data_IF_275580508325
#
_entry.id   IF_275580508325
#
_cell.length_a   1.000
_cell.length_b   1.000
_cell.length_c   1.000
_cell.angle_alpha   90.00
_cell.angle_beta   90.00
_cell.angle_gamma   90.00
#
_symmetry.space_group_name_H-M   'P 1'
#
loop_
_entity.id
_entity.type
_entity.pdbx_description
1 polymer ?
#
# COMPACT_ATOMS: atom_id res chain seq x y z
N UNK A 1 22.05 8.14 -18.15
CA UNK A 1 21.62 9.62 -18.27
C UNK A 1 20.63 10.01 -17.91
N UNK A 2 19.74 10.23 -16.64
CA UNK A 2 18.43 10.86 -16.30
C UNK A 2 18.29 12.64 -17.01
N UNK A 3 17.40 12.76 -17.27
CA UNK A 3 17.53 13.98 -17.99
C UNK A 3 16.96 14.60 -17.28
N UNK A 4 17.37 16.13 -17.01
CA UNK A 4 17.22 17.00 -15.74
C UNK A 4 15.18 17.60 -16.25
N UNK A 5 14.48 17.51 -15.33
CA UNK A 5 12.90 17.82 -15.78
C UNK A 5 13.42 19.23 -15.47
N UNK A 6 12.64 19.80 -16.35
CA UNK A 6 12.44 21.85 -16.48
C UNK A 6 11.63 21.40 -15.25
N UNK A 7 12.84 22.65 -14.69
CA UNK A 7 12.13 23.79 -13.67
C UNK A 7 11.03 24.06 -14.46
N UNK A 8 9.38 23.99 -14.21
CA UNK A 8 8.80 24.71 -14.47
C UNK A 8 8.36 25.56 -13.27
N UNK A 9 7.97 26.66 -13.30
CA UNK A 9 7.81 27.54 -12.67
C UNK A 9 6.53 27.58 -11.49
N UNK A 10 5.60 26.73 -11.92
CA UNK A 10 4.19 26.00 -11.44
C UNK A 10 4.58 25.50 -10.38
N UNK A 11 5.43 25.62 -9.39
CA UNK A 11 5.34 24.19 -8.50
C UNK A 11 4.21 23.51 -7.89
N UNK A 12 4.03 22.59 -8.15
CA UNK A 12 2.40 22.44 -7.65
C UNK A 12 2.39 22.19 -5.98
N UNK A 13 1.27 22.86 -5.05
CA UNK A 13 1.48 22.48 -3.67
C UNK A 13 1.50 20.91 -3.11
N UNK A 14 1.31 19.92 -3.88
CA UNK A 14 2.02 18.84 -3.32
C UNK A 14 3.39 18.98 -3.35
N UNK A 15 3.71 19.12 -4.97
CA UNK A 15 5.01 19.34 -4.92
C UNK A 15 5.84 20.30 -3.66
N UNK A 16 5.09 21.51 -3.58
CA UNK A 16 5.45 22.30 -2.31
C UNK A 16 6.04 22.05 -0.83
N UNK A 17 4.48 20.74 -0.66
CA UNK A 17 4.59 20.16 0.71
C UNK A 17 5.60 19.16 0.96
N UNK A 18 6.09 18.38 0.01
CA UNK A 18 6.42 17.04 -0.28
C UNK A 18 8.45 17.09 -0.42
N UNK A 19 8.89 17.54 0.80
CA UNK A 19 10.67 17.86 0.56
C UNK A 19 11.43 16.65 -0.54
N UNK A 20 10.48 15.87 -0.87
CA UNK A 20 11.32 14.81 -2.38
C UNK A 20 9.80 14.27 -2.94
N UNK A 21 10.22 14.56 -4.39
CA UNK A 21 8.99 14.14 -5.31
C UNK A 21 8.50 12.53 -5.60
N UNK A 22 9.82 11.85 -5.23
CA UNK A 22 8.83 10.45 -5.85
C UNK A 22 10.14 9.61 -4.78
N UNK A 23 9.77 8.37 -4.92
CA UNK A 23 10.77 7.51 -3.80
C UNK A 23 11.92 7.56 -4.43
N UNK A 24 12.94 7.67 -3.99
CA UNK A 24 14.56 8.05 -4.79
C UNK A 24 14.92 6.27 -4.58
N UNK A 25 15.87 6.41 -5.93
CA UNK A 25 17.19 5.04 -5.69
C UNK A 25 17.71 5.04 -4.32
N UNK A 26 18.12 6.27 -4.30
CA UNK A 26 18.76 6.13 -2.74
C UNK A 26 17.75 5.93 -1.78
N UNK A 27 16.82 6.12 -1.53
CA UNK A 27 16.06 5.50 -0.69
C UNK A 27 16.07 3.85 -0.27
N UNK A 28 15.94 3.47 -1.68
CA UNK A 28 15.62 2.31 -2.25
C UNK A 28 16.98 1.67 -1.81
N UNK A 29 18.32 2.07 -2.23
CA UNK A 29 19.77 1.47 -1.53
C UNK A 29 19.75 1.63 0.34
N UNK A 30 19.42 2.88 0.29
CA UNK A 30 19.24 3.03 1.89
C UNK A 30 18.45 1.45 3.15
N UNK A 31 17.57 1.43 2.50
CA UNK A 31 16.82 0.48 2.60
C UNK A 31 16.98 -0.66 2.40
N UNK A 32 17.18 -1.15 1.51
CA UNK A 32 18.87 -2.36 1.18
C UNK A 32 20.14 -2.67 2.38
N UNK A 33 20.18 -1.46 2.50
CA UNK A 33 21.30 -1.65 3.22
C UNK A 33 21.20 -1.90 4.78
N UNK A 34 20.13 -1.35 5.13
CA UNK A 34 19.49 -1.73 6.27
C UNK A 34 19.04 -2.50 6.83
N UNK A 35 17.91 -3.20 5.75
CA UNK A 35 18.05 -4.76 5.99
C UNK A 35 19.06 -5.74 5.63
N UNK A 36 19.81 -5.69 5.00
CA UNK A 36 20.87 -6.44 4.67
C UNK A 36 21.64 -6.73 5.80
N UNK A 37 22.45 -5.38 6.75
CA UNK A 37 22.76 -5.38 7.69
C UNK A 37 22.05 -6.55 8.59
N UNK A 38 20.49 -6.05 8.67
CA UNK A 38 20.08 -7.15 10.12
C UNK A 38 20.00 -8.48 9.58
N UNK A 39 20.27 -8.75 8.21
CA UNK A 39 19.80 -9.98 7.69
C UNK A 39 21.22 -11.19 7.82
N UNK A 40 22.63 -9.92 8.26
CA UNK A 40 24.04 -10.55 8.44
C UNK A 40 24.16 -10.92 9.78
N UNK A 41 23.02 -9.68 10.90
CA UNK A 41 23.44 -10.12 12.34
C UNK A 41 22.19 -11.72 13.03
N UNK A 42 21.97 -11.99 11.21
CA UNK A 42 21.01 -13.34 11.77
C UNK A 42 21.74 -14.48 10.49
N UNK A 43 22.67 -14.46 10.47
CA UNK A 43 23.74 -15.15 9.95
C UNK A 43 23.12 -15.17 8.51
N UNK A 44 22.65 -14.90 7.43
CA UNK A 44 22.32 -15.04 6.32
C UNK A 44 23.85 -15.49 5.34
N UNK A 45 24.89 -14.60 5.97
CA UNK A 45 26.16 -14.49 4.94
C UNK A 45 26.81 -16.13 5.02
N UNK A 46 26.44 -16.66 6.77
CA UNK A 46 27.26 -18.01 6.85
C UNK A 46 26.11 -19.02 5.89
N UNK A 47 24.40 -19.02 5.71
CA UNK A 47 23.89 -19.65 5.38
C UNK A 47 24.02 -19.44 3.79
N UNK A 48 24.67 -18.45 3.09
CA UNK A 48 24.60 -18.60 1.33
C UNK A 48 26.43 -18.85 1.36
N UNK A 49 27.25 -18.53 2.05
CA UNK A 49 28.34 -19.41 1.96
C UNK A 49 28.68 -20.51 2.32
N UNK A 50 27.67 -21.53 2.87
CA UNK A 50 27.38 -22.79 3.05
C UNK A 50 26.39 -23.53 1.78
N UNK A 51 25.89 -22.60 1.19
CA UNK A 51 24.72 -23.11 -0.13
C UNK A 51 25.01 -22.95 -1.26
N UNK A 52 26.49 -22.14 -1.48
CA UNK A 52 27.12 -21.78 -2.49
C UNK A 52 27.77 -22.67 -2.81
N UNK A 53 28.06 -23.28 -4.09
CA UNK A 53 28.76 -24.37 -4.61
C UNK A 53 30.12 -23.85 -4.37
N UNK A 54 30.66 -23.10 -4.78
CA UNK A 54 32.24 -22.58 -4.53
C UNK A 54 32.77 -22.86 -3.04
N UNK A 55 31.71 -21.87 -2.87
CA UNK A 55 31.72 -21.56 -0.74
C UNK A 55 32.42 -22.54 -0.15
N UNK A 56 31.24 -23.63 -0.27
CA UNK A 56 31.50 -25.29 0.49
C UNK A 56 32.73 -25.45 0.42
N UNK A 57 33.44 -25.36 -0.32
CA UNK A 57 34.84 -25.98 -1.04
C UNK A 57 36.12 -25.37 -1.14
N UNK A 58 35.74 -24.34 -0.78
CA UNK A 58 37.40 -23.21 -0.78
C UNK A 58 37.43 -22.98 0.75
N UNK A 59 38.69 -23.56 1.44
CA UNK A 59 39.48 -23.58 2.42
C UNK A 59 40.02 -21.80 2.84
N UNK A 60 39.86 -21.10 2.17
CA UNK A 60 40.25 -19.68 2.24
C UNK A 60 38.69 -18.77 2.99
N UNK A 61 37.62 -19.26 2.04
CA UNK A 61 36.16 -18.48 2.55
C UNK A 61 36.09 -17.41 1.91
N UNK A 62 37.19 -16.85 0.86
CA UNK A 62 37.33 -15.93 -0.02
C UNK A 62 35.77 -16.24 -0.98
N UNK A 63 35.53 -17.41 -1.37
CA UNK A 63 34.38 -17.49 -2.74
C UNK A 63 33.16 -17.61 -1.89
N UNK A 64 33.16 -17.91 -0.73
CA UNK A 64 31.98 -17.70 0.40
C UNK A 64 31.66 -15.89 0.47
N UNK A 65 32.51 -14.94 0.47
CA UNK A 65 32.40 -13.85 0.60
C UNK A 65 32.20 -13.30 -0.62
N UNK A 66 32.65 -13.78 -2.01
CA UNK A 66 32.09 -13.22 -2.72
C UNK A 66 30.52 -13.48 -3.44
N UNK A 67 30.19 -14.81 -2.49
CA UNK A 67 28.72 -15.35 -2.89
C UNK A 67 28.04 -14.82 -2.53
N UNK A 68 27.96 -14.12 -0.88
CA UNK A 68 27.60 -12.73 -0.31
C UNK A 68 27.53 -11.64 -0.75
N UNK A 69 28.26 -11.10 -1.57
CA UNK A 69 28.22 -10.20 -2.28
C UNK A 69 27.50 -10.26 -3.61
N UNK A 70 27.59 -11.02 -4.33
CA UNK A 70 26.50 -11.71 -5.77
C UNK A 70 24.87 -11.48 -5.04
N UNK A 71 24.71 -12.15 -4.27
CA UNK A 71 23.70 -12.18 -3.52
C UNK A 71 23.06 -10.99 -2.99
N UNK A 72 23.94 -10.23 -2.50
CA UNK A 72 23.27 -8.57 -1.93
C UNK A 72 22.94 -7.61 -3.62
N UNK A 73 23.97 -7.79 -4.43
CA UNK A 73 23.93 -7.14 -5.85
C UNK A 73 22.60 -7.84 -6.58
N UNK A 74 22.46 -9.21 -6.52
CA UNK A 74 21.06 -9.40 -7.06
C UNK A 74 19.58 -9.18 -6.20
N UNK A 75 19.81 -9.33 -4.87
CA UNK A 75 18.60 -7.90 -4.15
C UNK A 75 18.82 -6.85 -4.48
N UNK A 76 19.67 -5.97 -4.62
CA UNK A 76 19.75 -4.44 -5.08
C UNK A 76 19.10 -4.33 -6.30
N UNK A 77 19.66 -5.30 -7.85
CA UNK A 77 18.81 -5.27 -8.94
C UNK A 77 17.22 -5.00 -8.97
N UNK A 78 16.76 -5.60 -7.92
CA UNK A 78 15.07 -6.28 -8.10
C UNK A 78 14.72 -5.40 -6.83
N UNK A 79 15.27 -4.76 -6.33
CA UNK A 79 14.76 -4.39 -4.52
C UNK A 79 13.18 -3.87 -4.76
N UNK A 80 13.06 -2.96 -5.61
CA UNK A 80 11.97 -2.15 -5.55
C UNK A 80 10.73 -3.14 -5.98
N UNK A 81 10.99 -4.56 -7.31
CA UNK A 81 9.68 -5.36 -7.12
C UNK A 81 9.71 -6.02 -5.67
N UNK A 82 10.92 -6.48 -5.52
CA UNK A 82 10.65 -7.03 -3.66
C UNK A 82 9.93 -6.34 -3.19
N UNK A 83 10.20 -5.12 -2.48
CA UNK A 83 9.45 -4.13 -1.72
C UNK A 83 8.26 -4.13 -2.21
N UNK A 84 7.28 -4.04 -3.52
CA UNK A 84 6.27 -4.27 -4.20
C UNK A 84 5.38 -5.50 -3.71
N UNK A 85 6.56 -6.53 -3.84
CA UNK A 85 5.08 -7.58 -3.64
C UNK A 85 4.90 -7.97 -2.02
N UNK A 86 5.95 -7.04 -0.89
CA UNK A 86 5.97 -7.68 0.06
C UNK A 86 5.00 -6.19 0.60
N UNK A 87 4.82 -5.28 0.75
CA UNK A 87 4.05 -4.15 0.45
C UNK A 87 2.42 -4.81 0.30
N UNK A 88 2.35 -5.20 -0.68
CA UNK A 88 1.12 -5.82 -1.42
C UNK A 88 0.58 -7.10 -0.50
N UNK A 89 1.48 -7.88 -0.42
CA UNK A 89 1.05 -9.10 0.33
C UNK A 89 0.60 -8.83 2.10
N UNK A 90 1.67 -8.47 2.65
CA UNK A 90 1.30 -7.53 3.94
C UNK A 90 -0.21 -6.51 3.88
N UNK A 91 -0.41 -6.49 2.86
CA UNK A 91 -1.74 -5.29 2.62
C UNK A 91 -2.83 -6.15 3.09
N UNK A 92 -2.94 -7.53 2.36
CA UNK A 92 -3.63 -8.60 2.32
C UNK A 92 -4.43 -8.91 3.81
N UNK A 93 -3.44 -8.48 4.74
CA UNK A 93 -3.82 -9.25 6.36
C UNK A 93 -5.19 -8.34 6.82
N UNK A 94 -5.93 -9.19 7.08
CA UNK A 94 -7.28 -9.46 7.53
C UNK A 94 -7.59 -8.51 8.89
N UNK A 95 -6.15 -9.12 9.97
CA UNK A 95 -6.10 -9.20 11.45
C UNK A 95 -5.97 -7.09 12.22
N UNK A 96 -5.65 -6.53 10.74
CA UNK A 96 -5.41 -4.93 10.78
C UNK A 96 -4.15 -4.72 10.56
N UNK A 97 -2.86 -5.26 10.65
CA UNK A 97 -1.69 -5.06 10.46
C UNK A 97 -1.20 -5.18 9.27
N UNK A 98 -1.26 -4.15 8.75
CA UNK A 98 -0.75 -3.78 7.25
C UNK A 98 0.67 -3.97 6.95
N UNK A 99 1.65 -4.02 7.91
CA UNK A 99 2.96 -3.70 7.44
C UNK A 99 3.66 -5.27 7.82
N UNK A 100 3.02 -6.40 8.09
CA UNK A 100 3.73 -7.19 7.97
C UNK A 100 3.14 -8.68 7.53
N UNK A 101 3.71 -9.24 7.24
CA UNK A 101 3.30 -10.86 6.36
C UNK A 101 2.63 -12.08 7.68
N UNK A 102 1.74 -12.18 7.75
CA UNK A 102 1.15 -13.54 8.34
C UNK A 102 1.08 -14.60 7.85
N UNK A 103 0.98 -15.95 8.50
CA UNK A 103 0.95 -17.05 8.10
C UNK A 103 -0.20 -17.25 6.48
N UNK A 104 -1.47 -16.67 6.82
CA UNK A 104 -2.05 -16.58 5.54
C UNK A 104 -1.65 -16.48 4.55
N UNK A 105 -1.44 -15.31 4.78
CA UNK A 105 -0.70 -14.31 3.41
C UNK A 105 0.45 -14.34 3.29
N UNK A 106 1.13 -15.27 3.75
CA UNK A 106 2.44 -15.92 3.44
C UNK A 106 1.99 -17.49 2.45
N UNK A 107 1.14 -17.85 3.06
CA UNK A 107 0.79 -18.98 2.21
C UNK A 107 -0.43 -18.64 0.88
N UNK A 108 -1.06 -17.23 0.83
CA UNK A 108 -1.31 -17.06 -0.61
C UNK A 108 -0.23 -16.64 -1.44
N UNK A 109 0.92 -16.02 -0.51
CA UNK A 109 2.21 -15.29 -1.50
C UNK A 109 2.65 -17.04 -2.11
N UNK A 110 2.72 -18.12 -1.32
CA UNK A 110 3.51 -19.39 -1.78
C UNK A 110 2.47 -20.33 -2.79
N UNK A 111 1.12 -19.68 -2.66
CA UNK A 111 0.27 -20.83 -3.92
C UNK A 111 0.47 -20.34 -5.16
N UNK A 112 0.01 -19.01 -5.18
CA UNK A 112 0.04 -17.63 -6.45
C UNK A 112 1.56 -18.19 -6.94
N UNK A 113 2.61 -17.91 -5.90
CA UNK A 113 3.50 -18.33 -6.88
C UNK A 113 4.50 -19.70 -7.18
N UNK A 114 3.52 -20.50 -7.10
CA UNK A 114 3.79 -21.44 -7.23
C UNK A 114 4.94 -22.08 -6.74
N UNK A 115 5.85 -21.89 -4.94
CA UNK A 115 6.90 -21.90 -4.86
C UNK A 115 6.73 -23.19 -4.02
N UNK A 116 6.20 -24.24 -3.82
CA UNK A 116 6.40 -25.65 -2.92
C UNK A 116 5.88 -26.18 -4.34
N UNK A 117 7.33 -27.24 -4.13
CA UNK A 117 7.23 -28.67 -5.09
C UNK A 117 6.76 -29.58 -4.88
N UNK A 118 5.85 -29.96 -4.79
CA UNK A 118 5.43 -31.44 -4.60
C UNK A 118 6.50 -32.23 -4.32
N UNK A 119 6.77 -33.17 -3.73
CA UNK A 119 7.58 -34.55 -3.52
C UNK A 119 8.78 -34.22 -3.17
N UNK A 120 9.17 -32.64 -2.93
CA UNK A 120 10.31 -32.27 -2.40
C UNK A 120 10.84 -32.36 -1.09
N UNK A 121 12.02 -32.73 -0.74
CA UNK A 121 12.19 -32.86 0.81
C UNK A 121 12.59 -31.89 1.28
N UNK A 122 13.02 -30.24 0.63
CA UNK A 122 13.51 -29.01 0.91
C UNK A 122 13.07 -28.03 0.01
N UNK A 123 11.85 -28.33 -1.04
CA UNK A 123 10.97 -27.42 -0.80
C UNK A 123 9.30 -27.32 -1.12
N UNK A 124 9.42 -28.25 0.23
CA UNK A 124 7.37 -28.60 -0.19
C UNK A 124 7.11 -27.66 0.49
N UNK A 125 5.52 -27.48 0.57
CA UNK A 125 4.76 -26.75 1.30
C UNK A 125 5.34 -26.44 3.10
N UNK A 126 5.24 -27.80 3.07
CA UNK A 126 5.96 -27.65 5.04
C UNK A 126 7.02 -27.21 5.54
N UNK A 127 7.67 -27.42 4.18
CA UNK A 127 9.27 -27.03 4.57
C UNK A 127 9.05 -25.28 4.38
N UNK A 128 8.72 -24.81 3.33
CA UNK A 128 8.57 -23.41 3.00
C UNK A 128 8.13 -22.42 4.22
N UNK A 129 6.58 -23.16 5.02
CA UNK A 129 6.45 -22.68 6.10
C UNK A 129 7.23 -23.10 7.85
N UNK A 130 8.28 -24.08 7.67
CA UNK A 130 9.30 -23.72 8.59
C UNK A 130 10.37 -23.06 8.30
N UNK A 131 10.22 -22.98 7.64
CA UNK A 131 11.30 -21.21 6.82
C UNK A 131 10.75 -20.61 7.35
N UNK A 132 9.34 -19.79 7.23
CA UNK A 132 8.78 -18.60 7.65
C UNK A 132 9.05 -18.98 9.35
N UNK A 133 8.65 -20.30 9.89
CA UNK A 133 8.77 -20.05 11.59
C UNK A 133 9.93 -20.05 11.71
N UNK A 134 11.36 -20.23 11.45
CA UNK A 134 12.54 -20.04 11.72
C UNK A 134 13.07 -18.90 11.38
N UNK A 135 13.05 -18.41 10.60
CA UNK A 135 13.07 -16.76 10.43
C UNK A 135 12.44 -15.73 11.46
N UNK A 136 11.35 -16.08 11.33
CA UNK A 136 10.48 -15.50 12.81
C UNK A 136 10.80 -15.68 13.91
N UNK A 137 10.96 -16.61 14.72
CA UNK A 137 11.46 -17.37 15.86
C UNK A 137 12.95 -17.31 16.21
N UNK A 138 13.89 -17.20 14.74
CA UNK A 138 15.35 -17.12 14.66
C UNK A 138 16.08 -15.22 15.36
N UNK A 139 15.25 -14.85 15.72
CA UNK A 139 16.32 -13.13 15.25
C UNK A 139 16.68 -12.86 16.74
N UNK A 140 18.25 -13.00 17.00
CA UNK A 140 18.55 -12.52 17.64
C UNK A 140 18.40 -10.84 18.62
N UNK A 141 18.35 -9.92 17.58
CA UNK A 141 17.59 -8.92 17.67
C UNK A 141 16.30 -8.65 17.82
N UNK A 142 15.71 -8.80 18.71
CA UNK A 142 13.77 -8.86 18.53
C UNK A 142 13.78 -7.23 18.25
N UNK A 143 13.44 -6.94 17.00
CA UNK A 143 13.13 -5.89 16.63
C UNK A 143 11.62 -5.26 17.59
N UNK A 144 11.60 -4.27 18.17
CA UNK A 144 10.67 -3.44 18.38
C UNK A 144 9.23 -3.14 18.60
N UNK A 145 9.14 -3.85 17.05
CA UNK A 145 8.28 -3.25 16.21
C UNK A 145 7.30 -4.47 15.00
N UNK A 146 8.31 -5.71 15.45
CA UNK A 146 7.65 -6.84 14.70
C UNK A 146 7.00 -7.63 15.72
N UNK A 147 6.03 -7.82 14.94
CA UNK A 147 4.69 -9.17 15.22
C UNK A 147 5.16 -10.43 15.19
N UNK A 148 4.65 -11.08 16.41
CA UNK A 148 5.20 -12.30 16.21
C UNK A 148 4.27 -13.22 15.71
N UNK A 149 4.66 -13.98 15.29
CA UNK A 149 4.55 -15.13 13.78
C UNK A 149 3.46 -14.08 12.64
N UNK A 150 4.92 -13.53 12.42
CA UNK A 150 4.52 -12.41 10.71
C UNK A 150 6.09 -11.94 10.70
N UNK A 151 5.91 -11.75 9.22
CA UNK A 151 7.53 -11.57 8.75
C UNK A 151 7.35 -10.00 8.12
N UNK A 152 8.35 -9.54 9.08
CA UNK A 152 8.74 -8.07 8.53
C UNK A 152 9.15 -7.82 7.18
N UNK A 153 9.55 -6.82 6.81
CA UNK A 153 10.62 -6.83 5.30
C UNK A 153 11.52 -7.77 5.41
N UNK A 154 12.30 -7.06 6.19
CA UNK A 154 13.76 -8.12 6.55
C UNK A 154 13.69 -9.70 6.61
N UNK A 155 12.63 -10.15 7.15
CA UNK A 155 12.29 -11.71 7.07
C UNK A 155 12.04 -12.21 6.11
N UNK A 156 10.99 -11.20 5.32
CA UNK A 156 10.64 -11.74 3.81
C UNK A 156 12.11 -11.74 2.99
N UNK A 157 12.78 -10.61 2.99
CA UNK A 157 14.17 -10.69 2.20
C UNK A 157 15.08 -12.05 2.66
N UNK A 158 15.10 -12.49 4.36
CA UNK A 158 15.74 -13.87 4.03
C UNK A 158 14.85 -14.77 3.73
N UNK A 159 13.43 -14.84 3.80
CA UNK A 159 12.93 -15.65 3.19
C UNK A 159 13.38 -15.77 2.11
N UNK A 160 12.89 -14.81 0.58
CA UNK A 160 13.60 -15.07 -0.61
C UNK A 160 14.62 -16.42 -1.15
N UNK A 161 15.94 -15.71 0.19
CA UNK A 161 17.31 -15.97 -0.36
C UNK A 161 16.71 -17.67 0.06
N UNK A 162 16.40 -17.44 1.21
CA UNK A 162 16.69 -19.70 1.48
C UNK A 162 15.81 -20.08 0.93
N UNK A 163 14.27 -19.38 0.18
CA UNK A 163 13.76 -20.43 -0.50
C UNK A 163 14.20 -20.49 -1.70
N UNK A 164 15.01 -19.52 -2.26
CA UNK A 164 15.82 -19.93 -3.69
C UNK A 164 16.78 -20.85 -3.39
N UNK A 165 17.27 -21.41 -2.86
CA UNK A 165 18.44 -21.89 -2.24
C UNK A 165 17.77 -23.44 -1.94
N UNK A 166 16.81 -23.44 -1.43
CA UNK A 166 15.50 -24.54 -1.45
C UNK A 166 15.02 -24.86 -2.81
N UNK A 167 14.87 -24.28 -3.70
CA UNK A 167 14.45 -24.70 -4.42
C UNK A 167 15.22 -24.96 -5.96
N UNK A 168 16.64 -24.94 -5.90
CA UNK A 168 17.38 -24.42 -7.08
C UNK A 168 18.59 -24.95 -6.83
N UNK A 169 19.03 -24.92 -5.67
CA UNK A 169 20.52 -25.12 -4.85
C UNK A 169 20.67 -26.61 -4.33
N UNK A 170 19.34 -27.23 -4.28
CA UNK A 170 19.11 -28.80 -3.94
C UNK A 170 18.75 -29.19 -4.69
N UNK A 171 19.23 -30.57 -4.30
CA UNK A 171 18.32 -31.65 -5.27
C UNK A 171 16.83 -31.75 -5.16
N UNK A 172 16.22 -31.84 -6.42
CA UNK A 172 14.86 -32.20 -5.84
C UNK A 172 14.03 -33.59 -5.46
N UNK A 173 14.75 -34.59 -5.76
CA UNK A 173 15.07 -35.69 -5.76
C UNK A 173 16.45 -36.24 -5.50
N UNK A 174 16.17 -37.80 -4.33
CA UNK A 174 18.00 -37.99 -4.34
C UNK A 174 18.53 -39.01 -5.45
N UNK A 175 19.47 -38.22 -5.81
CA UNK A 175 20.52 -38.88 -6.94
C UNK A 175 20.40 -37.76 -8.48
N UNK A 176 19.60 -36.13 -7.93
CA UNK A 176 19.39 -35.40 -9.18
C UNK A 176 20.41 -34.54 -8.78
N UNK A 177 21.41 -33.63 -9.68
CA UNK A 177 21.82 -32.38 -9.57
C UNK A 177 20.74 -31.46 -9.31
N UNK A 178 21.49 -30.48 -8.46
CA UNK A 178 21.24 -29.06 -8.65
C UNK A 178 21.05 -28.40 -9.89
N UNK A 179 20.09 -27.36 -10.06
CA UNK A 179 19.39 -27.15 -10.84
C UNK A 179 20.32 -25.44 -10.81
N UNK A 180 20.89 -24.89 -9.85
CA UNK A 180 21.73 -23.72 -9.49
C UNK A 180 22.81 -24.67 -8.72
N UNK A 181 24.17 -23.96 -8.91
CA UNK A 181 25.08 -23.87 -7.46
C UNK A 181 25.36 -22.59 -7.28
N UNK A 182 25.06 -21.50 -7.88
CA UNK A 182 25.49 -20.35 -7.58
C UNK A 182 24.33 -19.85 -6.87
N UNK A 183 23.58 -18.71 -5.54
CA UNK A 183 22.98 -18.67 -5.06
C UNK A 183 22.33 -17.39 -6.12
N UNK A 184 23.24 -16.68 -5.94
CA UNK A 184 22.79 -15.31 -6.84
C UNK A 184 21.94 -15.49 -8.12
N UNK A 185 22.18 -16.66 -9.09
CA UNK A 185 21.62 -16.94 -9.71
C UNK A 185 20.53 -18.08 -9.86
N UNK A 186 20.02 -18.83 -8.77
CA UNK A 186 19.22 -19.27 -7.65
C UNK A 186 17.60 -18.55 -7.85
N UNK A 187 18.68 -17.10 -6.92
CA UNK A 187 17.43 -16.24 -6.47
C UNK A 187 17.51 -15.06 -7.53
N UNK A 188 17.99 -14.76 -8.42
CA UNK A 188 17.67 -14.08 -9.88
C UNK A 188 16.40 -15.40 -10.30
N UNK A 189 16.93 -16.73 -10.76
CA UNK A 189 15.63 -17.32 -11.13
C UNK A 189 14.28 -17.40 -10.35
N UNK A 190 14.53 -17.32 -9.04
CA UNK A 190 13.42 -17.57 -8.10
C UNK A 190 12.61 -15.86 -8.32
N UNK A 191 13.55 -14.29 -8.64
CA UNK A 191 12.65 -13.43 -8.40
C UNK A 191 11.78 -13.53 -9.63
N UNK A 192 12.69 -13.52 -11.19
CA UNK A 192 12.37 -13.56 -12.34
C UNK A 192 11.31 -14.39 -13.00
N UNK A 193 11.56 -15.38 -13.12
CA UNK A 193 11.33 -16.96 -13.36
C UNK A 193 9.65 -16.91 -12.83
N UNK A 194 10.14 -17.10 -11.39
CA UNK A 194 8.98 -17.34 -10.72
C UNK A 194 7.85 -16.61 -9.95
N UNK A 195 8.60 -15.67 -9.39
CA UNK A 195 7.70 -14.45 -8.78
C UNK A 195 7.56 -13.61 -9.86
N UNK A 196 8.23 -13.16 -10.67
CA UNK A 196 7.53 -11.70 -11.32
C UNK A 196 6.07 -12.16 -12.37
N UNK A 197 6.35 -13.46 -13.06
CA UNK A 197 5.37 -13.49 -13.74
C UNK A 197 3.93 -14.06 -13.31
N UNK A 198 4.16 -14.58 -11.96
CA UNK A 198 2.82 -15.17 -10.88
C UNK A 198 2.19 -14.58 -9.88
N UNK A 199 2.95 -13.29 -9.17
CA UNK A 199 2.64 -12.73 -8.81
C UNK A 199 1.14 -12.20 -9.08
N UNK A 200 -0.03 -11.72 -8.24
CA UNK A 200 -0.99 -10.63 -8.58
C UNK A 200 -0.31 -9.30 -9.27
N UNK A 201 -0.62 -8.62 -10.68
CA UNK A 201 0.08 -7.45 -10.77
C UNK A 201 0.18 -6.49 -10.34
N UNK A 202 -1.12 -6.41 -9.60
CA UNK A 202 -0.97 -5.02 -7.90
C UNK A 202 0.29 -5.04 -7.32
N UNK A 203 0.77 -6.34 -7.04
CA UNK A 203 2.09 -6.67 -6.48
C UNK A 203 3.53 -5.98 -7.09
N UNK A 204 2.86 -5.67 -8.42
CA UNK A 204 4.22 -4.79 -9.61
C UNK A 204 3.78 -3.45 -9.57
N UNK A 205 2.69 -2.57 -9.11
CA UNK A 205 2.65 -1.28 -9.56
C UNK A 205 3.49 -0.43 -8.84
N UNK A 206 3.50 0.65 -9.63
CA UNK A 206 4.99 1.98 -9.52
C UNK A 206 3.98 3.12 -8.98
N UNK A 207 4.29 3.05 -7.68
CA UNK A 207 3.83 4.92 -7.11
C UNK A 207 4.57 5.90 -7.74
N UNK A 208 5.85 5.44 -8.00
CA UNK A 208 6.52 7.13 -9.01
C UNK A 208 5.60 7.18 -10.27
N UNK A 209 5.66 6.00 -11.14
CA UNK A 209 4.73 6.07 -12.32
C UNK A 209 3.30 6.53 -11.94
N UNK A 210 2.57 6.12 -10.99
CA UNK A 210 1.63 6.83 -10.70
C UNK A 210 1.35 7.97 -10.22
N UNK A 211 2.36 8.43 -9.72
CA UNK A 211 2.19 9.76 -9.75
C UNK A 211 2.49 10.80 -10.86
N UNK A 212 3.86 10.43 -11.49
CA UNK A 212 3.74 11.36 -12.74
C UNK A 212 2.32 11.16 -13.63
N UNK A 213 2.17 10.01 -13.76
CA UNK A 213 0.92 9.96 -14.81
C UNK A 213 -0.29 10.62 -14.05
N UNK A 214 -1.03 10.88 -12.73
CA UNK A 214 -1.61 11.59 -12.32
C UNK A 214 -2.23 12.28 -10.96
N UNK A 215 -1.06 12.05 -10.39
CA UNK A 215 -0.80 13.18 -9.33
C UNK A 215 0.25 14.43 -9.75
N UNK A 216 0.90 14.58 -10.43
CA UNK A 216 1.68 15.62 -10.64
C UNK A 216 1.40 16.63 -11.70
N UNK A 217 0.20 16.13 -12.24
CA UNK A 217 0.27 16.94 -13.61
C UNK A 217 -0.85 18.62 -13.07
N UNK A 218 -0.71 19.28 -13.70
CA UNK A 218 -1.33 20.70 -13.46
C UNK A 218 -2.22 20.95 -13.18
N UNK A 219 -3.71 19.98 -14.01
CA UNK A 219 -4.89 20.01 -13.72
C UNK A 219 -5.10 19.18 -12.12
N UNK A 220 -4.95 18.13 -12.05
CA UNK A 220 -4.95 17.53 -10.82
C UNK A 220 -4.45 18.47 -9.71
N UNK A 221 -2.87 19.26 -9.66
CA UNK A 221 -2.67 19.95 -8.60
C UNK A 221 -3.58 21.15 -8.45
N UNK A 222 -4.38 22.14 -9.50
CA UNK A 222 -5.09 23.30 -9.51
C UNK A 222 -6.14 22.71 -8.80
N UNK A 223 -7.21 21.59 -9.06
CA UNK A 223 -8.49 21.07 -8.52
C UNK A 223 -7.81 20.85 -6.58
N UNK A 224 -6.87 20.17 -6.42
CA UNK A 224 -6.38 19.86 -4.81
C UNK A 224 -5.96 21.04 -3.91
N UNK A 225 -5.62 22.29 -5.14
CA UNK A 225 -5.29 23.52 -4.37
C UNK A 225 -6.56 24.12 -3.95
N UNK A 226 -7.25 24.24 -5.17
CA UNK A 226 -9.15 24.88 -5.29
C UNK A 226 -9.59 24.17 -3.19
N UNK A 227 -9.47 22.89 -3.73
CA UNK A 227 -10.79 22.26 -2.52
C UNK A 227 -9.14 21.95 -1.39
N UNK A 228 -8.33 22.61 -0.79
CA UNK A 228 -7.12 22.17 0.18
C UNK A 228 -8.28 22.43 1.23
N UNK A 229 -8.89 23.60 1.63
CA UNK A 229 -9.40 23.51 2.89
C UNK A 229 -10.36 22.82 3.19
N UNK A 230 -11.09 22.32 2.50
CA UNK A 230 -12.09 21.12 2.82
C UNK A 230 -11.04 19.73 2.98
N UNK A 231 -9.91 19.43 2.13
CA UNK A 231 -9.62 18.17 1.99
C UNK A 231 -8.84 18.31 3.81
N UNK A 232 -8.08 19.29 4.26
CA UNK A 232 -7.33 19.32 5.37
C UNK A 232 -8.78 19.24 6.72
N UNK A 233 -9.68 19.78 6.27
CA UNK A 233 -10.48 20.07 7.30
C UNK A 233 -10.87 18.56 7.82
N UNK A 234 -11.26 17.93 6.56
CA UNK A 234 -10.98 16.10 6.56
C UNK A 234 -9.55 15.31 7.33
N UNK A 235 -9.20 15.68 6.66
CA UNK A 235 -7.54 14.84 7.49
C UNK A 235 -7.48 15.25 8.77
N UNK A 236 -7.71 16.44 9.18
CA UNK A 236 -6.90 16.95 10.51
C UNK A 236 -7.78 16.48 11.54
N UNK A 237 -9.26 16.13 10.85
CA UNK A 237 -10.57 15.45 12.29
C UNK A 237 -10.05 13.90 12.53
N UNK A 238 -9.74 13.69 11.28
CA UNK A 238 -9.15 12.03 11.58
C UNK A 238 -7.97 11.69 11.89
N UNK A 239 -6.89 12.49 11.89
CA UNK A 239 -5.35 12.42 11.99
C UNK A 239 -5.57 12.95 13.39
N UNK A 240 -6.27 13.82 14.08
CA UNK A 240 -6.38 14.11 15.97
C UNK A 240 -6.75 13.51 16.24
N UNK A 241 -7.20 11.83 15.97
CA UNK A 241 -7.82 10.80 17.52
C UNK A 241 -6.20 10.43 18.04
N UNK A 242 -7.72 10.19 19.61
CA UNK A 242 -6.51 9.39 20.62
C UNK A 242 -6.33 8.24 20.14
N UNK A 243 -4.64 7.90 20.12
CA UNK A 243 -4.25 6.95 19.73
C UNK A 243 -4.22 5.97 21.03
N UNK A 244 -4.00 4.18 21.41
CA UNK A 244 -4.38 3.40 21.84
C UNK A 244 -2.64 3.67 22.80
N UNK A 245 -2.60 4.06 24.33
CA UNK A 245 -1.19 4.20 24.78
C UNK A 245 0.10 3.56 24.26
N UNK A 246 -0.40 2.10 24.06
CA UNK A 246 0.29 0.90 23.82
C UNK A 246 0.46 0.83 21.92
N UNK A 247 -0.03 1.45 20.89
CA UNK A 247 0.53 1.67 20.10
C UNK A 247 1.63 2.98 19.71
N UNK A 248 3.07 2.41 19.58
CA UNK A 248 3.70 3.05 19.51
C UNK A 248 4.04 3.88 17.87
N UNK A 249 3.41 3.51 17.24
CA UNK A 249 3.12 4.03 15.95
C UNK A 249 2.13 4.43 14.88
N UNK A 250 1.36 5.19 15.95
CA UNK A 250 0.48 5.94 15.85
C UNK A 250 1.11 7.41 16.47
N UNK A 251 0.52 8.48 15.92
CA UNK A 251 1.16 9.49 16.05
C UNK A 251 -0.21 10.91 15.77
N UNK A 252 -0.57 11.31 16.76
CA UNK A 252 -1.41 12.34 16.26
C UNK A 252 -0.80 13.55 15.55
N UNK A 253 -2.08 13.72 14.30
CA UNK A 253 -1.72 14.87 13.15
C UNK A 253 -1.45 14.10 12.09
N UNK A 254 -1.10 12.39 12.15
CA UNK A 254 -1.18 11.62 10.88
C UNK A 254 -2.29 10.60 11.03
N UNK A 255 -2.21 10.35 9.80
CA UNK A 255 -3.91 9.51 9.52
C UNK A 255 -3.29 7.95 9.27
N UNK A 256 -3.18 7.31 10.45
CA UNK A 256 -2.42 5.73 10.52
C UNK A 256 -3.92 5.15 9.72
N UNK A 257 -3.85 3.88 9.73
CA UNK A 257 -4.52 2.94 8.77
C UNK A 257 -5.91 2.73 9.17
N UNK A 258 -6.20 2.59 10.32
CA UNK A 258 -7.84 2.58 11.13
C UNK A 258 -8.39 3.66 11.04
N UNK A 259 -7.70 4.88 10.77
CA UNK A 259 -8.31 6.26 10.67
C UNK A 259 -8.72 6.58 9.32
N UNK A 260 -7.98 6.02 8.24
CA UNK A 260 -8.19 6.09 6.99
C UNK A 260 -9.31 5.08 6.43
N UNK A 261 -9.53 3.86 7.45
CA UNK A 261 -10.39 2.94 6.97
C UNK A 261 -12.37 3.71 7.79
N UNK A 262 -11.50 3.72 9.12
CA UNK A 262 -12.91 4.68 9.69
C UNK A 262 -13.49 5.89 9.22
N UNK A 263 -12.76 6.42 8.33
CA UNK A 263 -12.82 7.33 7.55
C UNK A 263 -13.84 7.42 6.04
N UNK A 264 -13.23 6.49 5.32
CA UNK A 264 -14.04 5.53 4.35
C UNK A 264 -15.43 5.13 5.03
N UNK A 265 -15.31 3.83 5.77
CA UNK A 265 -16.49 3.41 6.33
C UNK A 265 -17.83 4.58 7.11
N UNK A 266 -17.26 5.82 7.36
CA UNK A 266 -18.58 6.79 8.08
C UNK A 266 -18.58 7.80 6.51
N UNK A 267 -18.12 7.27 5.50
CA UNK A 267 -18.53 8.17 4.34
C UNK A 267 -19.11 7.34 3.23
N UNK A 268 -18.97 5.56 4.06
CA UNK A 268 -19.80 4.52 3.24
C UNK A 268 -18.75 4.70 1.67
N UNK A 269 -18.11 4.64 1.30
CA UNK A 269 -16.92 4.42 0.24
C UNK A 269 -16.87 3.64 -0.40
N UNK A 270 -16.97 2.41 0.26
CA UNK A 270 -16.39 0.85 -0.20
C UNK A 270 -17.81 0.16 -0.67
N UNK A 271 -17.67 -0.08 -2.13
CA UNK A 271 -19.13 -0.93 -2.32
C UNK A 271 -18.56 -2.10 -3.43
N UNK A 272 -19.65 -2.69 -3.87
CA UNK A 272 -19.53 -3.98 -4.93
C UNK A 272 -17.74 -3.94 -5.45
N UNK A 273 -17.51 -3.23 -6.10
CA UNK A 273 -15.96 -2.98 -6.83
C UNK A 273 -14.84 -2.46 -6.46
N UNK A 274 -15.38 -1.27 -5.25
CA UNK A 274 -14.30 -1.05 -4.54
C UNK A 274 -14.42 -1.73 -3.16
N UNK A 275 -13.63 -2.20 -2.94
CA UNK A 275 -13.55 -2.98 -1.72
C UNK A 275 -12.77 -2.39 -0.89
N UNK A 276 -12.38 -3.25 0.91
CA UNK A 276 -11.76 -2.75 1.83
C UNK A 276 -10.26 -3.10 1.23
N UNK A 277 -10.39 -3.84 0.42
CA UNK A 277 -8.33 -4.38 -0.70
C UNK A 277 -8.28 -3.17 -0.77
N UNK A 278 -8.70 -2.61 -2.23
CA UNK A 278 -8.31 -1.77 -2.66
C UNK A 278 -8.47 -0.04 -2.16
N UNK A 279 -9.53 0.05 -0.87
CA UNK A 279 -9.36 0.71 -0.02
C UNK A 279 -8.01 1.17 0.50
N UNK A 280 -7.50 0.27 1.09
CA UNK A 280 -5.92 -0.23 1.82
C UNK A 280 -5.31 -0.51 1.20
N UNK A 281 -4.87 -1.09 -0.55
CA UNK A 281 -3.85 -0.65 -1.54
C UNK A 281 -3.59 0.91 -1.57
N UNK A 282 -5.05 1.74 -1.68
CA UNK A 282 -4.38 3.07 -1.88
C UNK A 282 -4.05 3.94 -0.63
N UNK A 283 -4.19 3.46 0.46
CA UNK A 283 -3.68 3.68 1.85
C UNK A 283 -1.96 3.15 1.60
N UNK A 284 -1.84 1.59 1.26
CA UNK A 284 -0.55 1.14 1.37
C UNK A 284 0.26 1.95 0.03
N UNK A 285 -0.10 2.26 -1.28
CA UNK A 285 0.64 2.81 -2.24
C UNK A 285 0.99 4.16 -1.94
N UNK A 286 0.12 5.30 -1.11
CA UNK A 286 0.39 6.42 -1.08
C UNK A 286 1.51 7.20 -0.53
N UNK A 287 1.78 5.66 0.62
CA UNK A 287 2.77 6.16 1.40
C UNK A 287 4.22 6.82 0.68
N UNK A 288 4.81 7.39 1.32
CA UNK A 288 6.58 7.02 0.99
C UNK A 288 7.20 6.19 1.88
N UNK A 289 8.32 5.75 0.95
CA UNK A 289 8.89 4.41 1.34
C UNK A 289 10.07 4.96 2.83
N UNK A 290 10.49 4.23 3.41
CA UNK A 290 11.40 4.82 4.75
C UNK A 290 12.87 3.84 4.72
N UNK A 291 13.93 4.19 4.72
CA UNK A 291 15.24 2.88 4.80
C UNK A 291 14.73 2.24 5.92
N UNK A 292 14.58 3.05 7.38
CA UNK A 292 15.14 2.06 8.33
C UNK A 292 13.93 2.11 9.25
N UNK A 293 13.16 0.78 9.36
CA UNK A 293 11.94 0.47 9.88
C UNK A 293 11.89 0.15 11.37
N UNK A 294 12.87 -0.22 11.48
CA UNK A 294 13.41 -0.28 12.86
C UNK A 294 13.23 1.46 13.92
N UNK A 295 13.62 2.27 13.49
CA UNK A 295 13.70 3.35 14.23
C UNK A 295 12.49 4.02 13.83
N UNK A 296 11.62 4.10 14.83
CA UNK A 296 10.56 4.85 15.30
C UNK A 296 10.03 5.83 14.97
N UNK A 297 10.95 6.92 14.65
CA UNK A 297 10.91 8.20 13.94
C UNK A 297 10.65 7.73 12.17
N UNK A 298 11.17 7.03 11.55
CA UNK A 298 11.12 6.46 10.53
C UNK A 298 9.64 5.50 10.16
N UNK A 299 9.48 4.48 11.44
CA UNK A 299 8.56 3.82 11.39
C UNK A 299 6.91 4.46 11.36
N UNK A 300 7.02 5.42 12.31
CA UNK A 300 5.76 6.00 12.40
C UNK A 300 5.72 7.02 10.61
N UNK A 301 6.33 7.56 10.01
CA UNK A 301 6.27 8.07 8.92
C UNK A 301 5.82 7.19 7.86
N UNK A 302 6.54 5.69 7.90
CA UNK A 302 5.73 5.13 7.38
C UNK A 302 4.11 4.46 7.75
N UNK A 303 4.07 4.25 8.84
CA UNK A 303 3.00 3.19 9.14
C UNK A 303 1.91 4.47 8.98
N UNK A 304 2.35 5.79 9.03
CA UNK A 304 0.98 6.92 8.89
C UNK A 304 0.84 7.75 7.18
N UNK A 305 0.02 8.08 7.02
CA UNK A 305 -0.17 9.07 5.73
C UNK A 305 0.26 10.63 6.57
N UNK A 306 1.06 11.27 5.81
CA UNK A 306 0.88 12.78 5.90
C UNK A 306 -0.63 13.40 5.46
N UNK A 307 -0.49 14.58 5.48
CA UNK A 307 -1.62 15.47 4.60
C UNK A 307 -1.19 15.24 2.73
N UNK A 308 -0.07 15.37 2.93
CA UNK A 308 0.24 15.22 0.99
C UNK A 308 -0.31 13.68 0.18
N UNK A 309 0.56 12.91 1.35
CA UNK A 309 0.07 10.98 1.12
C UNK A 309 -1.65 10.92 1.55
N UNK A 310 -2.53 11.15 2.39
CA UNK A 310 -3.54 11.63 1.92
C UNK A 310 -3.89 12.23 0.80
N UNK A 311 -4.16 12.82 0.50
CA UNK A 311 -4.06 13.33 -0.91
C UNK A 311 -3.84 12.76 -2.26
N UNK A 312 -2.34 11.74 -2.69
CA UNK A 312 -2.62 10.99 -3.21
C UNK A 312 -3.48 9.76 -3.17
N UNK A 313 -3.21 9.03 -1.41
CA UNK A 313 -4.45 7.89 -1.70
C UNK A 313 -6.10 8.59 -2.28
N UNK A 314 -6.50 9.60 -2.13
CA UNK A 314 -7.59 10.16 -2.47
C UNK A 314 -7.58 10.24 -4.30
N UNK A 315 -6.13 10.38 -4.84
CA UNK A 315 -6.38 10.52 -6.13
C UNK A 315 -6.28 9.01 -6.54
N UNK A 316 -5.40 8.14 -5.87
CA UNK A 316 -5.72 6.36 -6.55
C UNK A 316 -7.18 5.94 -5.93
N UNK A 317 -7.88 6.25 -5.15
CA UNK A 317 -9.51 6.32 -4.71
C UNK A 317 -10.25 6.08 -6.01
N UNK A 318 -9.65 7.75 -6.27
CA UNK A 318 -10.57 8.13 -7.76
C UNK A 318 -10.14 7.69 -8.97
N UNK A 319 -8.77 7.02 -9.27
CA UNK A 319 -8.82 5.60 -10.15
C UNK A 319 -9.43 4.45 -10.24
N UNK A 320 -9.38 4.03 -9.05
CA UNK A 320 -10.45 3.21 -8.91
C UNK A 320 -11.77 2.78 -8.48
N UNK A 321 -12.64 4.44 -8.04
CA UNK A 321 -13.93 3.98 -7.45
C UNK A 321 -14.54 4.40 -8.80
N UNK A 322 -15.55 3.73 -9.12
CA UNK A 322 -16.84 4.23 -10.22
C UNK A 322 -17.26 5.60 -10.00
N UNK A 323 -16.79 6.61 -10.53
CA UNK A 323 -17.31 7.96 -10.81
C UNK A 323 -17.89 8.43 -11.62
N UNK A 324 -19.08 9.17 -11.89
CA UNK A 324 -19.83 9.50 -12.69
C UNK A 324 -19.09 10.39 -13.95
N UNK A 325 -19.36 10.07 -15.19
CA UNK A 325 -18.60 11.07 -16.17
C UNK A 325 -19.18 12.93 -15.90
N UNK A 326 -18.36 13.49 -16.51
CA UNK A 326 -19.41 15.10 -16.41
C UNK A 326 -20.72 14.86 -17.91
N UNK A 327 -20.63 13.97 -18.87
CA UNK A 327 -21.61 14.02 -19.57
C UNK A 327 -22.51 13.24 -18.83
N UNK A 328 -22.37 12.33 -18.03
CA UNK A 328 -23.26 11.56 -17.05
C UNK A 328 -24.11 12.71 -16.33
N UNK A 329 -23.20 13.35 -15.43
CA UNK A 329 -23.61 14.64 -14.76
C UNK A 329 -24.55 15.27 -15.64
N UNK A 330 -24.08 15.84 -16.60
CA UNK A 330 -24.96 16.52 -17.24
C UNK A 330 -26.67 16.21 -17.96
N UNK A 331 -26.49 14.99 -18.25
CA UNK A 331 -27.37 14.32 -18.91
C UNK A 331 -28.54 13.87 -17.62
N UNK A 332 -28.00 13.47 -16.26
CA UNK A 332 -28.65 13.47 -15.12
C UNK A 332 -29.40 14.54 -14.38
N UNK A 333 -28.63 16.01 -15.18
CA UNK A 333 -29.24 17.94 -14.74
C UNK A 333 -28.84 17.44 -13.09
N UNK A 334 -27.56 16.90 -12.66
CA UNK A 334 -26.70 17.18 -11.75
C UNK A 334 -25.88 18.24 -11.70
N UNK A 335 -25.17 19.09 -10.82
CA UNK A 335 -24.06 19.75 -10.73
C UNK A 335 -22.40 18.96 -10.77
N UNK A 336 -22.65 18.45 -10.08
CA UNK A 336 -21.59 17.00 -9.64
C UNK A 336 -22.28 15.64 -9.62
N UNK A 337 -20.80 15.01 -9.91
CA UNK A 337 -21.05 13.52 -9.51
C UNK A 337 -21.27 12.99 -8.07
N UNK A 338 -20.95 14.26 -7.20
CA UNK A 338 -21.07 13.58 -6.07
C UNK A 338 -23.33 13.86 -5.25
N UNK A 339 -23.47 15.11 -6.31
CA UNK A 339 -24.96 15.10 -6.12
C UNK A 339 -25.82 13.85 -6.81
N UNK A 340 -25.27 13.33 -8.22
CA UNK A 340 -26.11 12.15 -9.21
C UNK A 340 -25.81 11.14 -7.96
N UNK A 341 -24.87 10.70 -7.73
CA UNK A 341 -24.62 9.28 -6.86
C UNK A 341 -25.45 9.52 -5.37
N UNK A 342 -25.57 10.65 -4.70
CA UNK A 342 -26.69 11.01 -3.44
C UNK A 342 -28.20 10.70 -3.94
N UNK A 343 -28.14 10.90 -5.14
CA UNK A 343 -29.88 11.38 -5.77
C UNK A 343 -30.09 9.40 -6.00
N UNK A 344 -29.47 9.02 -6.62
CA UNK A 344 -29.36 7.23 -6.54
C UNK A 344 -30.32 6.76 -5.56
N UNK A 345 -31.20 6.03 -6.20
CA UNK A 345 -31.62 4.96 -4.42
C UNK A 345 -30.53 3.50 -4.78
N UNK A 346 -30.19 2.85 -3.73
CA UNK A 346 -29.28 1.57 -3.73
C UNK A 346 -29.25 0.76 -4.68
N UNK A 347 -30.21 0.71 -5.27
CA UNK A 347 -29.97 -0.29 -6.33
C UNK A 347 -29.75 -0.06 -7.79
N UNK A 348 -30.28 1.37 -7.99
CA UNK A 348 -29.74 1.76 -8.97
C UNK A 348 -27.81 2.06 -8.90
N UNK A 349 -27.94 2.55 -7.50
CA UNK A 349 -26.65 2.80 -7.31
C UNK A 349 -25.57 1.39 -7.54
N UNK A 350 -25.60 0.64 -6.51
CA UNK A 350 -25.20 -0.76 -7.24
C UNK A 350 -25.07 -0.71 -9.24
N UNK A 351 -26.39 -0.76 -9.87
CA UNK A 351 -26.27 -1.55 -10.46
C UNK A 351 -25.38 -0.18 -11.78
N UNK A 352 -25.07 1.14 -10.70
CA UNK A 352 -24.34 1.98 -12.14
C UNK A 352 -22.67 1.57 -11.57
N UNK A 353 -22.15 0.99 -10.53
CA UNK A 353 -21.25 0.56 -10.04
C UNK A 353 -20.81 -1.02 -10.74
N UNK A 354 -21.70 -1.97 -10.66
CA UNK A 354 -21.40 -3.37 -11.28
C UNK A 354 -21.52 -3.32 -12.61
N UNK A 355 -22.00 -2.47 -13.20
CA UNK A 355 -21.94 -2.04 -15.11
C UNK A 355 -20.85 -1.36 -15.40
N UNK A 356 -19.65 -1.55 -14.18
CA UNK A 356 -18.57 -0.02 -14.66
C UNK A 356 -17.80 -0.35 -13.78
N UNK A 357 -17.00 -1.44 -13.90
CA UNK A 357 -16.10 -1.60 -12.71
C UNK A 357 -14.55 -1.21 -13.22
N UNK A 358 -14.02 -0.53 -12.33
CA UNK A 358 -12.94 0.01 -12.16
C UNK A 358 -11.60 -0.66 -11.70
N UNK A 359 -10.90 -0.90 -12.14
CA UNK A 359 -9.54 -1.80 -11.12
C UNK A 359 -8.64 -0.80 -11.21
N UNK A 360 -7.67 -0.91 -10.55
CA UNK A 360 -6.43 -0.27 -9.91
C UNK A 360 -5.34 0.01 -11.62
N UNK A 361 -5.70 -1.23 -12.42
CA UNK A 361 -4.82 -1.17 -13.61
C UNK A 361 -6.07 -0.18 -14.76
N UNK A 362 -6.75 -0.31 -14.39
CA UNK A 362 -8.25 0.81 -15.73
C UNK A 362 -7.50 2.00 -15.71
N UNK A 363 -7.79 2.31 -16.70
CA UNK A 363 -7.76 3.81 -17.04
C UNK A 363 -8.95 4.46 -16.86
N UNK A 364 -8.46 5.68 -16.25
CA UNK A 364 -10.00 6.46 -15.85
C UNK A 364 -10.98 6.83 -17.06
N UNK A 365 -11.76 7.03 -16.81
CA UNK A 365 -13.17 6.89 -17.89
C UNK A 365 -13.13 8.69 -18.59
N UNK A 366 -12.60 9.25 -17.90
CA UNK A 366 -12.45 10.43 -18.04
C UNK A 366 -11.09 11.36 -17.42
N UNK A 367 -10.44 12.45 -17.51
CA UNK A 367 -9.55 12.80 -17.21
C UNK A 367 -9.39 12.57 -15.48
N UNK A 368 -8.05 12.14 -15.04
CA UNK A 368 -7.95 11.99 -13.33
C UNK A 368 -8.80 13.10 -12.45
N UNK A 369 -8.36 14.74 -12.64
CA UNK A 369 -8.89 15.84 -12.28
C UNK A 369 -10.18 15.86 -12.08
N UNK A 370 -11.42 15.02 -13.28
CA UNK A 370 -12.47 15.11 -13.13
C UNK A 370 -13.16 14.19 -12.54
N UNK A 371 -12.28 13.33 -12.14
CA UNK A 371 -12.64 11.35 -11.06
C UNK A 371 -13.12 12.34 -9.80
N UNK A 372 -11.14 12.93 -9.85
CA UNK A 372 -10.98 13.49 -8.08
C UNK A 372 -11.83 14.64 -7.37
N UNK A 373 -12.23 15.14 -8.62
CA UNK A 373 -13.30 16.62 -8.43
C UNK A 373 -14.83 15.96 -7.97
N UNK A 374 -15.00 14.77 -8.86
CA UNK A 374 -16.64 13.62 -8.49
C UNK A 374 -16.25 13.58 -7.09
N UNK A 375 -15.68 12.42 -6.89
CA UNK A 375 -15.02 12.30 -5.26
C UNK A 375 -15.07 13.19 -4.08
N UNK A 376 -14.70 14.38 -4.71
CA UNK A 376 -14.01 15.31 -3.03
C UNK A 376 -15.47 15.59 -3.13
N UNK A 377 -16.41 16.08 -4.17
CA UNK A 377 -17.69 16.34 -4.46
C UNK A 377 -18.42 15.26 -3.48
N UNK A 378 -18.75 14.18 -3.82
CA UNK A 378 -19.70 13.18 -3.30
C UNK A 378 -18.90 12.96 -1.28
N UNK A 379 -17.56 13.26 -1.09
CA UNK A 379 -17.65 13.29 0.32
C UNK A 379 -17.96 14.60 0.96
N UNK A 380 -17.89 15.67 0.28
CA UNK A 380 -18.27 16.87 0.94
C UNK A 380 -19.51 16.78 1.13
N UNK A 381 -20.44 16.76 -0.29
CA UNK A 381 -22.12 16.59 -0.18
C UNK A 381 -22.25 15.39 1.22
N UNK A 382 -21.38 14.64 0.76
CA UNK A 382 -22.18 13.19 2.36
C UNK A 382 -21.79 14.42 3.92
N UNK A 383 -21.02 14.93 3.71
CA UNK A 383 -20.49 15.45 4.98
C UNK A 383 -21.80 16.79 5.67
N UNK A 384 -21.98 17.56 4.66
CA UNK A 384 -23.27 18.69 4.63
C UNK A 384 -24.57 18.10 4.90
N UNK A 385 -24.52 16.94 3.79
CA UNK A 385 -26.36 16.07 4.67
C UNK A 385 -26.52 15.58 5.48
N UNK A 386 -25.72 15.23 6.24
CA UNK A 386 -25.91 14.66 8.01
C UNK A 386 -26.10 15.64 8.76
N UNK A 387 -24.93 16.48 8.66
CA UNK A 387 -24.91 17.82 9.55
C UNK A 387 -25.83 18.86 9.44
N UNK A 388 -26.74 18.89 8.22
CA UNK A 388 -27.77 19.71 7.79
C UNK A 388 -28.80 19.13 8.28
N UNK A 389 -29.39 17.40 8.23
CA UNK A 389 -30.46 17.23 8.46
C UNK A 389 -30.56 17.34 9.82
N UNK A 390 -29.53 17.01 10.82
CA UNK A 390 -29.76 16.58 12.22
C UNK A 390 -29.62 18.06 13.24
N UNK A 391 -29.12 19.11 12.54
CA UNK A 391 -29.01 20.19 13.10
C UNK A 391 -30.23 21.14 12.91
N UNK A 392 -31.40 21.37 13.24
CA UNK A 392 -32.77 21.59 13.12
C UNK A 392 -33.02 22.72 12.90
N UNK A 393 -33.28 22.79 11.76
CA UNK A 393 -34.03 24.71 10.94
C UNK A 393 -33.86 25.50 9.90
N UNK A 394 -32.42 24.57 9.73
CA UNK A 394 -31.50 25.26 8.36
C UNK A 394 -31.53 24.51 7.16
N UNK A 395 -32.78 25.13 6.24
CA UNK A 395 -33.01 24.90 5.12
C UNK A 395 -31.73 24.38 4.20
N UNK A 396 -31.47 22.75 4.25
CA UNK A 396 -30.78 22.14 3.48
C UNK A 396 -30.24 22.84 1.83
N UNK A 397 -29.49 24.47 2.06
CA UNK A 397 -28.93 24.71 1.37
C UNK A 397 -27.37 24.20 0.78
N UNK A 398 -27.54 22.96 -0.29
CA UNK A 398 -26.36 22.51 -0.76
C UNK A 398 -25.34 23.50 -1.17
N UNK A 399 -24.33 23.76 -0.18
CA UNK A 399 -22.87 24.81 -0.05
C UNK A 399 -22.76 24.40 -1.95
N UNK A 400 -23.02 25.45 -3.11
CA UNK A 400 -22.49 25.62 -3.99
C UNK A 400 -21.01 25.49 -3.97
N UNK A 401 -20.60 25.90 -3.21
CA UNK A 401 -18.46 26.31 -3.17
C UNK A 401 -17.84 25.09 -2.62
N UNK A 402 -18.83 23.72 -2.39
CA UNK A 402 -17.93 22.55 -1.94
C UNK A 402 -16.95 22.84 -0.61
N UNK A 403 -17.67 23.68 0.53
CA UNK A 403 -16.88 23.95 1.64
C UNK A 403 -17.16 22.93 2.74
N UNK A 404 -16.02 22.28 3.48
CA UNK A 404 -16.17 21.80 4.94
C UNK A 404 -14.76 22.72 5.86
N UNK A 405 -15.73 22.76 6.87
CA UNK A 405 -14.77 23.29 8.42
C UNK A 405 -14.45 21.91 8.97
N UNK A 406 -13.54 22.05 10.28
CA UNK A 406 -13.57 21.13 10.71
C UNK A 406 -14.48 21.07 11.77
N UNK A 407 -15.28 22.00 12.02
CA UNK A 407 -16.67 21.70 12.42
C UNK A 407 -17.67 21.08 12.38
N UNK A 408 -18.20 21.11 11.16
CA UNK A 408 -18.80 20.08 10.09
C UNK A 408 -18.56 18.63 10.18
N UNK A 409 -16.89 18.39 10.23
CA UNK A 409 -16.01 17.17 9.66
C UNK A 409 -16.53 16.55 11.20
N UNK A 410 -16.26 17.29 12.45
CA UNK A 410 -15.94 16.62 14.02
C UNK A 410 -17.66 16.45 13.91
N UNK A 411 -18.76 16.91 13.45
CA UNK A 411 -20.02 16.67 14.17
C UNK A 411 -20.58 15.54 13.21
N UNK A 412 -20.16 15.24 12.12
CA UNK A 412 -20.66 13.96 11.05
C UNK A 412 -19.96 12.64 12.00
N UNK A 413 -18.42 12.97 11.90
CA UNK A 413 -17.70 12.00 12.37
C UNK A 413 -18.71 11.50 14.43
N UNK A 414 -18.91 12.42 15.04
CA UNK A 414 -19.98 12.10 16.18
C UNK A 414 -21.17 11.29 15.73
N UNK A 415 -21.45 11.97 14.61
CA UNK A 415 -22.76 11.08 14.71
C UNK A 415 -23.22 10.16 13.81
N UNK A 416 -21.56 9.24 13.52
CA UNK A 416 -21.33 7.92 13.45
C UNK A 416 -21.53 7.79 11.97
N UNK A 417 -21.25 9.70 10.88
CA UNK A 417 -21.39 10.07 9.60
C UNK A 417 -22.55 8.91 8.70
N UNK A 418 -22.69 8.83 7.66
CA UNK A 418 -23.92 8.23 6.81
C UNK A 418 -24.80 6.82 7.57
N UNK A 419 -23.90 6.18 8.29
CA UNK A 419 -24.66 5.07 8.54
C UNK A 419 -24.99 5.39 9.99
N UNK A 420 -24.73 6.22 10.76
CA UNK A 420 -25.56 6.75 12.15
C UNK A 420 -26.37 7.75 12.00
N UNK A 421 -26.54 8.35 10.48
CA UNK A 421 -27.36 9.12 10.19
C UNK A 421 -29.12 8.40 9.80
N UNK A 422 -28.92 7.01 9.10
CA UNK A 422 -29.76 6.12 8.50
C UNK A 422 -30.63 6.04 9.60
N UNK A 423 -29.76 5.42 10.78
CA UNK A 423 -30.24 4.87 12.00
C UNK A 423 -31.40 5.60 12.95
N UNK A 424 -30.82 7.08 12.47
CA UNK A 424 -31.57 7.91 13.29
C UNK A 424 -32.69 9.01 12.92
N UNK A 425 -32.74 8.34 11.55
CA UNK A 425 -34.46 8.82 10.76
C UNK A 425 -35.33 8.02 11.64
N UNK A 426 -36.70 8.91 12.06
CA UNK A 426 -37.60 8.52 12.46
C UNK A 426 -38.61 7.28 11.81
N UNK A 427 -38.51 5.81 12.02
CA UNK A 427 -39.47 5.13 10.85
C UNK A 427 -40.41 5.80 10.93
N UNK A 428 -41.11 5.42 9.49
CA UNK A 428 -42.42 5.54 9.21
C UNK A 428 -43.58 5.76 10.34
#
# INVERSE_FOLDING_TARGET
MYGVVPACACMCPVRRRANNLLDTDEVATDSLECDWKWALENKIDQFIAKADGRGKTDPTGEAGTEAVARVKETLREHYAMILGIYDYYASLNADGDVFTIGMNEFNAFLNECELPIPGSLDCNKQHLEQLFVAIDSGQKAKEKFNSKHALSRQEFLQFLVRAAVSRYCKPRKKGEEPIHTDVSAALRELLLNQMKPNVDPAALQNSNEFRQKFLYVQETDALLAQHESTLQALYDVYSDEQHATSDLTSISGMLGITQWLNMCDHLQLVDEEFTIREMTSCFMWARMRVADETNIVERRKMCNLKFVDFLEALCRMATMKTMPTDDEVEAAGCADGGEMLLKMVPSERRNFVVQRPQNWDSEPRQPIWRCLFHLISLITRSVEGVVTVKVKGVDPTVKADLRLTRAEVKTFKKLGGLAGAEQSSPGP
#
